data_IF_683598974979
#
_entry.id   IF_683598974979
#
_cell.length_a   1.000
_cell.length_b   1.000
_cell.length_c   1.000
_cell.angle_alpha   90.00
_cell.angle_beta   90.00
_cell.angle_gamma   90.00
#
_symmetry.space_group_name_H-M   'P 1'
#
loop_
_entity.id
_entity.type
_entity.pdbx_description
1 polymer ?
#
# COMPACT_ATOMS: atom_id res chain seq x y z
N UNK A 1 12.30 -1.23 -11.47
CA UNK A 1 10.78 -1.98 -11.27
C UNK A 1 9.97 -0.96 -11.46
N UNK A 2 9.19 -1.29 -11.87
CA UNK A 2 7.56 -1.16 -12.91
C UNK A 2 6.60 -0.82 -11.33
N UNK A 3 5.21 0.21 -11.69
CA UNK A 3 4.54 0.28 -10.73
C UNK A 3 3.66 -1.00 -10.56
N UNK A 4 3.65 -1.45 -12.28
CA UNK A 4 2.58 -2.59 -12.07
C UNK A 4 3.11 -4.01 -11.76
N UNK A 5 4.41 -3.92 -12.18
CA UNK A 5 5.43 -4.94 -11.53
C UNK A 5 5.05 -5.10 -10.12
N UNK A 6 5.22 -4.56 -9.13
CA UNK A 6 5.55 -4.06 -7.90
C UNK A 6 3.98 -4.81 -7.29
N UNK A 7 3.01 -3.53 -7.70
CA UNK A 7 1.76 -4.29 -7.32
C UNK A 7 1.16 -5.79 -7.39
N UNK A 8 1.59 -6.44 -8.83
CA UNK A 8 0.56 -7.80 -9.44
C UNK A 8 1.77 -8.37 -7.86
N UNK A 9 2.89 -8.20 -7.78
CA UNK A 9 4.11 -8.99 -7.03
C UNK A 9 3.85 -8.65 -5.10
N UNK A 10 3.12 -7.81 -4.75
CA UNK A 10 2.47 -7.72 -4.02
C UNK A 10 1.45 -7.93 -3.26
N UNK A 11 0.59 -8.08 -4.30
CA UNK A 11 -1.17 -8.73 -4.40
C UNK A 11 -0.83 -9.92 -4.21
N UNK A 12 0.29 -10.66 -5.08
CA UNK A 12 0.60 -12.55 -4.55
C UNK A 12 0.91 -12.56 -3.08
N UNK A 13 2.12 -11.46 -2.94
CA UNK A 13 2.26 -11.46 -1.23
C UNK A 13 1.86 -11.89 -0.44
N UNK A 14 0.45 -10.94 -0.96
CA UNK A 14 -0.86 -10.53 0.21
C UNK A 14 -1.88 -11.64 -0.23
N UNK A 15 -2.23 -12.08 -0.80
CA UNK A 15 -2.85 -13.55 -1.07
C UNK A 15 -1.92 -15.10 -0.70
N UNK A 16 -0.62 -15.17 -0.84
CA UNK A 16 -0.25 -16.07 -0.12
C UNK A 16 -0.53 -16.10 1.45
N UNK A 17 -0.26 -14.67 1.91
CA UNK A 17 -0.55 -15.07 3.61
C UNK A 17 -2.29 -14.96 3.68
N UNK A 18 -3.15 -14.53 2.67
CA UNK A 18 -4.25 -15.07 3.60
C UNK A 18 -4.63 -16.52 3.02
N UNK A 19 -3.94 -17.22 2.12
CA UNK A 19 -4.32 -18.69 2.05
C UNK A 19 -4.29 -19.28 3.25
N UNK A 20 -2.74 -18.71 3.81
CA UNK A 20 -2.16 -19.37 5.22
C UNK A 20 -3.43 -19.39 6.41
N UNK A 21 -4.35 -17.86 6.24
CA UNK A 21 -5.13 -17.62 7.38
C UNK A 21 -6.56 -17.55 6.72
N UNK A 22 -6.99 -18.80 6.29
CA UNK A 22 -8.34 -18.77 5.95
C UNK A 22 -9.31 -18.92 6.88
N UNK A 23 -8.66 -19.41 7.89
CA UNK A 23 -9.28 -20.36 9.19
C UNK A 23 -9.94 -18.80 9.96
N UNK A 24 -8.96 -17.69 9.76
CA UNK A 24 -9.09 -16.72 10.69
C UNK A 24 -10.54 -15.81 10.10
N UNK A 25 -11.22 -15.19 11.60
CA UNK A 25 -11.96 -14.29 11.07
C UNK A 25 -11.09 -13.09 10.60
N UNK A 26 -12.08 -12.00 9.96
CA UNK A 26 -12.06 -11.10 9.19
C UNK A 26 -11.19 -10.04 9.88
N UNK A 27 -11.80 -9.98 11.35
CA UNK A 27 -11.55 -8.88 12.77
C UNK A 27 -9.91 -9.61 12.96
N UNK A 28 -9.76 -11.04 13.22
CA UNK A 28 -8.67 -11.53 12.96
C UNK A 28 -7.46 -11.58 12.61
N UNK A 29 -7.54 -11.33 11.09
CA UNK A 29 -7.16 -11.11 10.33
C UNK A 29 -6.38 -9.57 9.87
N UNK A 30 -6.89 -8.98 10.52
CA UNK A 30 -7.24 -7.33 10.37
C UNK A 30 -5.86 -7.14 11.30
N UNK A 31 -6.04 -7.86 12.70
CA UNK A 31 -5.13 -7.80 13.74
C UNK A 31 -4.08 -8.46 13.37
N UNK A 32 -4.17 -9.67 12.88
CA UNK A 32 -3.09 -10.24 12.53
C UNK A 32 -1.79 -9.18 11.29
N UNK A 33 -2.55 -8.13 10.78
CA UNK A 33 -1.72 -7.38 9.97
C UNK A 33 -1.16 -6.47 10.57
N UNK A 34 -1.24 -6.05 11.84
CA UNK A 34 -0.25 -5.70 12.57
C UNK A 34 1.33 -5.60 12.51
N UNK A 35 1.71 -4.36 12.53
CA UNK A 35 3.20 -4.71 12.79
C UNK A 35 3.85 -5.73 13.17
N UNK A 36 3.46 -5.63 14.55
CA UNK A 36 3.87 -6.92 15.57
C UNK A 36 3.55 -7.77 15.21
N UNK A 37 2.76 -8.33 14.66
CA UNK A 37 1.96 -9.72 14.51
C UNK A 37 3.29 -9.86 13.05
N UNK A 38 3.48 -8.76 11.95
CA UNK A 38 3.87 -9.31 10.57
C UNK A 38 5.33 -9.35 10.66
N UNK A 39 6.01 -8.97 11.43
CA UNK A 39 7.39 -8.51 11.89
C UNK A 39 7.90 -10.20 11.96
N UNK A 40 7.22 -10.91 12.99
CA UNK A 40 7.25 -11.80 13.79
C UNK A 40 6.82 -13.07 12.49
N UNK A 41 5.97 -13.13 12.45
CA UNK A 41 5.38 -14.10 11.32
C UNK A 41 5.82 -13.98 10.07
N UNK A 42 5.47 -13.19 9.44
CA UNK A 42 6.11 -12.83 7.68
C UNK A 42 7.06 -12.17 7.66
N UNK A 43 8.39 -12.15 7.90
CA UNK A 43 9.27 -11.51 7.79
C UNK A 43 9.47 -11.13 6.51
N UNK A 44 9.92 -11.76 5.38
CA UNK A 44 10.24 -12.00 4.33
C UNK A 44 8.81 -11.06 3.21
N UNK A 45 7.32 -10.78 3.91
CA UNK A 45 6.55 -9.99 3.48
C UNK A 45 7.41 -8.37 3.04
N UNK A 46 7.97 -8.25 3.50
CA UNK A 46 8.55 -6.45 3.89
C UNK A 46 9.99 -6.75 4.41
N UNK A 47 10.94 -5.72 3.29
CA UNK A 47 12.05 -5.65 3.36
C UNK A 47 12.56 -5.36 4.86
N UNK A 48 11.48 -3.91 5.24
CA UNK A 48 11.88 -3.50 6.57
C UNK A 48 11.38 -4.46 7.59
N UNK A 49 11.15 -5.81 7.93
CA UNK A 49 10.83 -6.05 8.76
C UNK A 49 11.90 -7.07 9.08
N UNK A 50 12.88 -7.37 8.09
CA UNK A 50 14.11 -8.16 8.16
C UNK A 50 14.90 -7.29 9.84
N UNK A 51 14.79 -5.84 9.28
CA UNK A 51 15.82 -4.44 10.07
C UNK A 51 14.37 -4.43 11.43
N UNK A 52 13.35 -5.01 11.55
CA UNK A 52 12.08 -4.76 12.33
C UNK A 52 11.68 -3.27 12.74
N UNK A 53 11.63 -2.32 11.84
CA UNK A 53 11.74 -0.95 11.47
C UNK A 53 10.08 -0.84 11.08
N UNK A 54 9.72 0.11 11.40
CA UNK A 54 7.93 0.53 10.86
C UNK A 54 8.41 1.44 9.87
N UNK A 55 7.55 1.08 9.06
CA UNK A 55 7.22 2.25 7.77
C UNK A 55 6.76 3.54 8.33
N UNK A 56 5.91 3.69 8.96
CA UNK A 56 5.07 5.23 9.90
C UNK A 56 5.19 5.20 10.89
N UNK A 57 6.10 6.07 11.77
CA UNK A 57 5.65 6.24 13.58
C UNK A 57 4.41 6.48 13.19
N UNK A 58 4.14 4.93 14.22
CA UNK A 58 2.26 4.81 15.00
C UNK A 58 2.03 4.46 15.72
N UNK A 59 1.26 3.76 16.51
CA UNK A 59 1.47 3.35 18.05
C UNK A 59 0.78 1.95 17.19
N UNK A 60 -0.32 2.34 16.72
CA UNK A 60 -1.01 0.76 15.82
C UNK A 60 -0.68 0.76 14.87
N UNK A 61 0.64 0.73 13.91
CA UNK A 61 0.71 0.56 12.53
C UNK A 61 -0.08 -0.77 12.10
N UNK A 62 -0.72 -1.35 11.58
CA UNK A 62 -1.33 -1.65 10.50
C UNK A 62 -1.26 -1.70 8.42
N UNK A 63 -0.46 -3.32 8.51
CA UNK A 63 0.11 -3.36 7.40
C UNK A 63 -1.40 -4.14 5.73
N UNK A 64 -2.29 -4.52 6.42
CA UNK A 64 -3.05 -5.04 5.69
C UNK A 64 -3.20 -4.37 3.95
N UNK A 65 -3.37 -2.84 4.09
CA UNK A 65 -3.66 -2.20 3.19
C UNK A 65 -2.44 -1.13 3.40
N UNK A 66 -0.65 -1.53 3.39
CA UNK A 66 -0.23 -0.55 2.95
C UNK A 66 0.62 -0.62 1.59
N UNK A 67 0.18 -1.28 0.86
CA UNK A 67 -0.19 -0.48 -0.56
C UNK A 67 -1.79 -0.04 -0.74
N UNK A 68 -1.45 1.37 -0.36
CA UNK A 68 -2.82 2.67 -0.16
C UNK A 68 -4.13 2.37 -1.32
N UNK A 69 -5.35 2.23 -1.03
CA UNK A 69 -6.35 2.19 -2.11
C UNK A 69 -6.22 3.30 -2.84
N UNK A 70 -5.96 4.44 -2.29
CA UNK A 70 -6.26 5.70 -3.08
C UNK A 70 -5.26 6.39 -3.92
N UNK A 71 -4.08 5.56 -3.96
CA UNK A 71 -3.19 5.58 -5.03
C UNK A 71 -3.23 5.07 -6.31
N UNK A 72 -2.90 6.11 -7.32
CA UNK A 72 -3.06 6.03 -8.33
C UNK A 72 -1.63 5.75 -9.29
N UNK A 73 -1.53 4.83 -9.97
CA UNK A 73 0.11 5.04 -11.23
C UNK A 73 -0.65 4.75 -12.41
N UNK A 74 0.05 4.93 -13.15
CA UNK A 74 0.31 4.48 -14.73
C UNK A 74 1.59 4.88 -15.25
N UNK A 75 2.27 3.45 -15.10
CA UNK A 75 3.51 3.35 -15.85
C UNK A 75 4.11 3.83 -17.18
N UNK A 76 2.97 4.51 -17.90
CA UNK A 76 3.20 5.11 -19.27
C UNK A 76 3.01 6.74 -18.40
N UNK A 77 2.19 7.20 -17.54
CA UNK A 77 1.98 8.40 -17.46
C UNK A 77 1.03 8.64 -17.76
N UNK A 78 0.62 9.45 -16.64
CA UNK A 78 -1.11 10.19 -16.92
C UNK A 78 -0.78 11.59 -17.84
N UNK A 79 0.30 12.24 -17.83
CA UNK A 79 -0.03 13.48 -18.69
C UNK A 79 1.50 14.51 -18.28
N UNK A 80 2.14 15.30 -19.01
CA UNK A 80 2.54 15.84 -18.69
C UNK A 80 2.59 17.47 -18.01
N UNK A 81 2.93 17.45 -16.74
CA UNK A 81 3.04 19.09 -16.34
C UNK A 81 4.42 19.33 -16.49
N UNK A 82 4.43 20.50 -17.30
CA UNK A 82 5.36 21.61 -17.69
C UNK A 82 6.78 20.60 -18.44
N UNK A 83 7.34 20.26 -18.13
CA UNK A 83 8.47 19.28 -18.35
C UNK A 83 8.90 17.84 -17.73
N UNK A 84 7.89 17.47 -17.08
CA UNK A 84 7.79 16.29 -16.53
C UNK A 84 6.52 15.68 -16.79
N UNK A 85 6.67 14.13 -16.40
CA UNK A 85 5.74 13.17 -16.17
C UNK A 85 5.33 13.02 -14.92
N UNK A 86 3.64 12.82 -14.78
CA UNK A 86 3.48 12.43 -13.58
C UNK A 86 2.89 10.96 -13.70
N UNK A 87 3.37 10.10 -13.42
CA UNK A 87 3.70 8.82 -13.12
C UNK A 87 2.46 8.66 -11.90
N UNK A 88 2.08 8.70 -10.76
CA UNK A 88 1.18 8.78 -9.95
C UNK A 88 0.81 9.58 -9.10
N UNK A 89 -0.28 9.73 -7.96
CA UNK A 89 -1.30 10.81 -7.41
C UNK A 89 -2.00 10.13 -6.37
N UNK A 90 -2.39 10.78 -5.59
CA UNK A 90 -3.18 10.75 -4.95
C UNK A 90 -4.77 10.61 -5.25
N UNK A 91 -5.53 9.66 -5.52
CA UNK A 91 -6.90 10.25 -5.95
C UNK A 91 -8.18 10.94 -4.80
N UNK A 92 -7.41 11.09 -3.57
CA UNK A 92 -8.24 12.18 -2.46
C UNK A 92 -7.33 13.34 -2.26
N UNK A 93 -6.58 13.06 -2.55
CA UNK A 93 -6.12 14.54 -2.34
C UNK A 93 -5.37 15.00 -0.95
N UNK A 94 -4.66 13.67 0.24
CA UNK A 94 -4.92 14.05 1.10
C UNK A 94 -3.73 14.97 1.64
N UNK A 95 -4.00 15.66 2.71
CA UNK A 95 -3.36 16.68 2.91
C UNK A 95 -2.14 16.25 3.53
N UNK A 96 -1.84 14.66 3.95
CA UNK A 96 -0.32 14.58 4.34
C UNK A 96 0.18 13.69 3.24
N UNK A 97 -0.51 13.86 1.97
CA UNK A 97 0.45 13.69 1.11
C UNK A 97 1.21 14.30 0.14
N UNK A 98 2.32 14.18 -0.24
CA UNK A 98 3.30 14.66 -0.69
C UNK A 98 3.67 14.38 -2.16
N UNK A 99 4.41 15.08 -3.02
CA UNK A 99 5.16 15.31 -4.91
C UNK A 99 6.24 14.68 -4.71
N UNK A 100 7.40 13.19 -4.68
CA UNK A 100 8.92 13.37 -5.25
C UNK A 100 8.56 13.60 -6.85
N UNK A 101 9.45 14.93 -7.09
CA UNK A 101 10.20 15.34 -8.23
C UNK A 101 11.27 14.99 -8.66
N UNK A 102 11.88 14.70 -9.81
CA UNK A 102 12.75 14.74 -10.58
C UNK A 102 13.07 15.38 -11.32
N UNK A 103 14.10 15.39 -12.54
CA UNK A 103 14.49 16.15 -13.76
C UNK A 103 12.89 16.52 -14.65
N UNK A 104 12.51 15.01 -14.76
CA UNK A 104 11.82 14.59 -15.79
C UNK A 104 10.53 13.85 -15.27
N UNK A 105 10.26 13.34 -13.98
CA UNK A 105 9.10 12.34 -13.34
C UNK A 105 8.42 13.11 -12.07
N UNK A 106 7.28 12.94 -12.16
CA UNK A 106 6.50 13.16 -10.69
C UNK A 106 6.01 12.48 -9.56
N UNK A 107 5.92 11.80 -8.96
CA UNK A 107 5.99 10.42 -8.21
C UNK A 107 4.99 10.92 -6.77
N UNK A 108 3.62 10.74 -6.66
CA UNK A 108 3.21 10.50 -5.59
C UNK A 108 4.34 9.70 -4.37
N UNK A 109 4.55 10.59 -3.46
CA UNK A 109 5.14 10.77 -2.48
C UNK A 109 3.93 10.69 -0.68
N UNK A 110 3.95 9.24 -0.14
CA UNK A 110 3.01 8.87 0.91
C UNK A 110 3.55 8.74 2.17
N UNK A 111 4.78 9.63 2.42
CA UNK A 111 5.47 8.82 3.62
C UNK A 111 5.03 10.04 4.71
N UNK A 112 4.36 10.64 4.81
CA UNK A 112 3.92 11.23 6.06
C UNK A 112 2.37 11.33 5.96
N UNK A 113 1.69 9.94 5.32
CA UNK A 113 0.35 10.19 5.58
C UNK A 113 0.14 8.26 6.25
N UNK A 114 -0.71 8.20 6.85
CA UNK A 114 -1.09 6.90 7.86
C UNK A 114 -2.16 7.04 7.66
N UNK A 115 -3.64 7.34 6.57
CA UNK A 115 -4.29 6.80 6.15
C UNK A 115 -4.59 5.46 6.24
N UNK A 116 -4.29 4.78 5.16
CA UNK A 116 -4.92 3.55 4.90
C UNK A 116 -4.13 2.20 6.07
N UNK A 117 -3.21 2.73 7.21
CA UNK A 117 -2.96 2.20 8.07
C UNK A 117 -3.91 1.83 9.24
N UNK A 118 -4.91 2.36 9.45
CA UNK A 118 -5.87 2.86 10.41
C UNK A 118 -6.65 1.71 10.48
N UNK A 119 -7.01 1.17 11.24
CA UNK A 119 -7.69 -0.35 11.35
C UNK A 119 -9.50 -0.06 11.03
N UNK A 120 -9.71 1.67 11.51
CA UNK A 120 -11.22 1.75 10.40
C UNK A 120 -11.18 1.83 9.37
N UNK A 121 -10.04 2.48 8.70
CA UNK A 121 -10.02 2.01 7.06
C UNK A 121 -10.58 1.20 6.71
N UNK A 122 -9.37 -0.14 6.99
CA UNK A 122 -9.21 -1.16 6.50
C UNK A 122 -10.45 -1.75 6.68
N UNK A 123 -10.82 -1.59 7.60
CA UNK A 123 -12.14 -2.47 7.91
C UNK A 123 -12.92 -2.08 6.88
N UNK A 124 -13.39 -0.69 6.72
CA UNK A 124 -14.30 0.13 5.56
C UNK A 124 -14.07 -0.33 4.30
N UNK A 125 -13.08 -0.69 3.86
CA UNK A 125 -12.56 -1.07 2.64
C UNK A 125 -12.10 -2.99 2.41
N UNK A 126 -12.55 -3.34 3.47
CA UNK A 126 -11.93 -4.74 3.55
C UNK A 126 -12.93 -5.62 2.75
N UNK A 127 -11.95 -6.72 1.66
CA UNK A 127 -12.05 -7.90 1.42
C UNK A 127 -10.79 -8.41 1.59
N UNK A 128 -11.08 -9.87 1.74
CA UNK A 128 -9.89 -10.79 1.48
C UNK A 128 -9.82 -11.34 0.12
N UNK A 129 -10.07 -10.41 -0.81
CA UNK A 129 -9.54 -10.16 -2.36
C UNK A 129 -9.35 -9.03 -2.28
N UNK A 130 -7.66 -8.54 -2.00
CA UNK A 130 -6.63 -7.58 -2.18
C UNK A 130 -6.96 -7.07 -3.52
N UNK A 131 -6.98 -7.33 -4.25
CA UNK A 131 -6.97 -7.18 -5.55
C UNK A 131 -8.49 -6.65 -6.21
N UNK A 132 -9.38 -6.69 -5.27
CA UNK A 132 -10.67 -6.44 -5.78
C UNK A 132 -10.41 -4.87 -4.59
N UNK A 133 -10.15 -4.64 -3.81
CA UNK A 133 -10.03 -3.48 -3.13
C UNK A 133 -9.59 -2.53 -4.08
N UNK A 134 -8.14 -3.32 -4.36
CA UNK A 134 -7.33 -2.17 -5.35
C UNK A 134 -7.40 -2.12 -6.76
N UNK A 135 -8.34 -2.42 -7.11
CA UNK A 135 -9.29 -2.41 -8.37
C UNK A 135 -9.30 -1.34 -9.58
N UNK A 136 -9.26 -0.17 -8.42
CA UNK A 136 -8.97 1.40 -9.31
C UNK A 136 -7.82 1.78 -9.09
N UNK A 137 -6.84 1.25 -8.53
CA UNK A 137 -5.10 1.41 -8.43
C UNK A 137 -4.31 1.64 -9.69
N UNK A 138 -4.43 0.69 -10.73
CA UNK A 138 -3.34 0.71 -11.88
C UNK A 138 -4.88 1.71 -12.73
N UNK A 139 -4.56 2.73 -13.23
CA UNK A 139 -5.46 3.47 -14.36
C UNK A 139 -4.80 3.82 -15.18
N UNK A 140 -4.76 2.93 -16.60
CA UNK A 140 -3.96 3.12 -17.80
C UNK A 140 -4.53 4.53 -18.38
#
# INVERSE_FOLDING_TARGET
>A
MSYQSWFQAHGERHKAVLDKLNHLSDEELIAYFRFENMVEKEPDFCPLYAENKKCHEMENLNCYLCACPNFRFNDNGFRQQEEKTLYSHCDIDSKDGDQFKTEDAIHQNCAGCTVPHHEAYIRKHFSRDWFEIMKAVPNS
#
